data_IF_942641393551
#
_entry.id   IF_942641393551
#
_cell.length_a   1.000
_cell.length_b   1.000
_cell.length_c   1.000
_cell.angle_alpha   90.00
_cell.angle_beta   90.00
_cell.angle_gamma   90.00
#
_symmetry.space_group_name_H-M   'P 1'
#
loop_
_entity.id
_entity.type
_entity.pdbx_description
1 polymer ?
#
# COMPACT_ATOMS: atom_id res chain seq x y z
N UNK A 1 4.46 -14.03 0.52
CA UNK A 1 4.29 -12.76 -0.73
C UNK A 1 5.22 -13.60 -2.05
N UNK A 2 5.06 -12.79 -3.22
CA UNK A 2 5.60 -13.20 -4.39
C UNK A 2 6.11 -11.94 -4.57
N UNK A 3 7.19 -11.76 -5.51
CA UNK A 3 7.99 -11.21 -6.21
C UNK A 3 7.45 -10.56 -7.30
N UNK A 4 7.85 -9.76 -7.57
CA UNK A 4 7.31 -8.75 -8.87
C UNK A 4 7.94 -9.40 -10.40
N UNK A 5 8.64 -10.51 -10.16
CA UNK A 5 9.21 -11.60 -11.38
C UNK A 5 8.05 -12.50 -11.40
N UNK A 6 7.80 -13.07 -10.07
CA UNK A 6 6.48 -14.80 -10.12
C UNK A 6 5.26 -14.02 -10.26
N UNK A 7 4.56 -12.70 -9.92
CA UNK A 7 3.91 -11.96 -10.77
C UNK A 7 3.07 -12.05 -11.87
N UNK A 8 4.52 -12.12 -12.68
CA UNK A 8 4.25 -12.42 -14.29
C UNK A 8 3.80 -13.56 -14.71
N UNK A 9 4.14 -14.57 -13.96
CA UNK A 9 3.47 -16.06 -13.80
C UNK A 9 2.30 -15.96 -13.56
N UNK A 10 1.48 -14.96 -13.10
CA UNK A 10 0.18 -14.80 -12.20
C UNK A 10 0.39 -15.64 -10.46
N UNK A 11 1.79 -15.59 -10.09
CA UNK A 11 1.48 -15.99 -8.18
C UNK A 11 1.23 -14.60 -7.55
N UNK A 12 0.70 -14.77 -6.73
CA UNK A 12 0.30 -13.67 -5.97
C UNK A 12 0.21 -14.24 -4.21
N UNK A 13 0.41 -12.78 -3.83
CA UNK A 13 0.21 -12.94 -1.77
C UNK A 13 -0.74 -13.80 -1.67
N UNK A 14 -0.71 -14.56 -0.88
CA UNK A 14 -1.84 -15.66 -0.33
C UNK A 14 -2.28 -16.87 -1.41
N UNK A 15 -1.30 -16.90 -2.33
CA UNK A 15 -1.35 -18.26 -3.49
C UNK A 15 -1.00 -19.19 -3.01
N UNK A 16 -1.49 -20.54 -2.33
CA UNK A 16 -1.31 -21.95 -2.00
C UNK A 16 0.14 -22.30 -3.03
N UNK A 17 1.08 -22.18 -2.05
CA UNK A 17 2.73 -23.36 -2.50
C UNK A 17 2.24 -24.38 -3.80
N UNK A 18 1.72 -24.65 -3.03
CA UNK A 18 1.78 -25.77 -4.43
C UNK A 18 1.11 -25.67 -5.83
N UNK A 19 0.22 -24.68 -5.71
CA UNK A 19 -0.45 -23.77 -6.98
C UNK A 19 0.51 -22.88 -7.55
N UNK A 20 1.56 -22.07 -6.61
CA UNK A 20 2.52 -21.48 -7.10
C UNK A 20 3.57 -22.13 -7.69
N UNK A 21 3.98 -23.30 -7.71
CA UNK A 21 5.24 -24.10 -7.82
C UNK A 21 4.44 -25.24 -9.16
N UNK A 22 3.23 -25.11 -9.71
CA UNK A 22 2.71 -25.30 -10.92
C UNK A 22 2.59 -24.57 -11.89
N UNK A 23 2.41 -23.01 -11.78
CA UNK A 23 2.25 -22.24 -12.35
C UNK A 23 4.11 -21.35 -12.92
N UNK A 24 4.92 -21.45 -11.47
CA UNK A 24 6.51 -21.52 -11.88
C UNK A 24 7.11 -22.73 -11.31
N UNK A 25 7.24 -23.80 -12.08
CA UNK A 25 8.34 -24.62 -11.41
C UNK A 25 9.66 -24.78 -11.17
N UNK A 26 10.05 -23.45 -11.92
CA UNK A 26 11.38 -23.10 -11.23
C UNK A 26 11.46 -22.12 -10.36
N UNK A 27 10.58 -21.93 -9.93
CA UNK A 27 10.68 -20.73 -8.94
C UNK A 27 11.03 -21.35 -7.96
N UNK A 28 11.71 -19.94 -6.85
CA UNK A 28 12.36 -19.86 -5.65
C UNK A 28 11.56 -19.82 -4.70
N UNK A 29 11.50 -20.57 -3.55
CA UNK A 29 10.78 -21.01 -2.96
C UNK A 29 11.82 -20.93 -1.33
N UNK A 30 11.57 -19.21 -0.95
CA UNK A 30 12.41 -19.09 0.39
C UNK A 30 11.54 -19.21 1.82
N UNK A 31 11.71 -19.62 2.93
CA UNK A 31 11.10 -19.77 3.96
C UNK A 31 10.80 -18.69 4.75
N UNK A 32 10.07 -18.61 5.47
CA UNK A 32 9.99 -16.96 5.89
C UNK A 32 10.53 -16.96 7.10
N UNK A 33 11.06 -15.47 7.02
CA UNK A 33 12.27 -15.02 8.64
C UNK A 33 11.55 -13.97 9.08
N UNK A 34 10.73 -14.34 10.02
CA UNK A 34 9.97 -13.04 10.72
C UNK A 34 10.54 -12.87 11.57
N UNK A 35 11.55 -13.08 12.03
CA UNK A 35 12.63 -12.34 13.31
C UNK A 35 13.35 -11.39 12.45
N UNK A 36 14.07 -11.98 11.40
CA UNK A 36 14.77 -11.20 10.68
C UNK A 36 13.91 -9.25 9.91
N UNK A 37 12.95 -10.17 9.72
CA UNK A 37 12.08 -9.09 9.26
C UNK A 37 11.21 -8.45 9.97
N UNK A 38 10.90 -8.50 11.12
CA UNK A 38 10.61 -7.87 12.34
C UNK A 38 12.32 -6.56 12.75
N UNK A 39 13.03 -7.43 12.93
CA UNK A 39 14.60 -6.66 13.30
C UNK A 39 14.37 -5.47 12.53
N UNK A 40 14.17 -5.81 10.69
CA UNK A 40 14.37 -4.38 9.87
C UNK A 40 13.60 -3.47 9.74
N UNK A 41 12.09 -3.73 9.60
CA UNK A 41 11.11 -3.17 10.21
C UNK A 41 11.49 -1.60 11.32
N UNK A 42 11.54 -2.35 12.53
CA UNK A 42 12.31 -1.87 14.01
C UNK A 42 13.34 -0.54 13.51
N UNK A 43 14.33 -1.11 13.21
CA UNK A 43 15.31 0.06 11.99
C UNK A 43 14.87 0.78 10.97
N UNK A 44 14.30 0.37 10.50
CA UNK A 44 13.79 1.39 9.04
C UNK A 44 12.52 2.36 10.48
N UNK A 45 11.64 2.01 11.07
CA UNK A 45 11.18 2.82 11.86
C UNK A 45 12.27 3.56 12.47
N UNK A 46 12.65 3.11 13.01
CA UNK A 46 13.48 4.39 13.97
C UNK A 46 14.58 5.13 13.90
N UNK A 47 15.20 4.37 12.10
CA UNK A 47 16.44 5.57 11.74
C UNK A 47 15.58 6.54 10.84
N UNK A 48 14.66 5.61 10.51
CA UNK A 48 13.94 6.98 9.11
C UNK A 48 12.81 7.57 9.34
N UNK A 49 11.69 6.86 9.63
CA UNK A 49 10.74 7.25 9.72
C UNK A 49 10.81 8.31 11.36
N UNK A 50 11.02 8.11 12.23
CA UNK A 50 10.75 8.84 13.63
C UNK A 50 11.40 9.83 13.60
N UNK A 51 12.53 10.06 12.58
CA UNK A 51 12.92 11.40 12.46
C UNK A 51 12.09 12.35 11.56
N UNK A 52 11.09 12.21 11.22
CA UNK A 52 10.00 12.83 10.24
C UNK A 52 8.83 13.17 11.48
N UNK A 53 8.62 12.51 12.12
CA UNK A 53 7.50 12.76 13.08
C UNK A 53 7.45 12.04 13.72
N UNK A 54 6.70 11.77 15.22
CA UNK A 54 6.48 10.76 16.22
C UNK A 54 5.14 10.08 15.79
N UNK A 55 4.07 10.61 15.00
CA UNK A 55 2.92 10.51 14.51
C UNK A 55 2.61 9.56 13.80
N UNK A 56 3.06 8.14 13.94
CA UNK A 56 3.50 6.94 13.18
C UNK A 56 2.78 5.87 14.04
N UNK A 57 1.61 5.62 12.62
CA UNK A 57 0.62 4.71 13.05
C UNK A 57 0.90 2.95 12.54
N UNK A 58 1.49 2.18 12.52
CA UNK A 58 2.23 0.73 12.44
C UNK A 58 1.30 -0.06 11.85
N UNK A 59 0.78 -0.54 10.88
CA UNK A 59 -0.20 -0.96 10.60
C UNK A 59 0.30 -3.12 10.47
N UNK A 60 1.15 -2.84 9.95
CA UNK A 60 2.19 -4.18 10.17
C UNK A 60 3.93 -3.87 9.62
N UNK A 61 4.17 -5.04 9.62
CA UNK A 61 5.72 -5.23 9.50
C UNK A 61 6.56 -4.28 8.46
N UNK A 62 5.81 -3.89 7.27
CA UNK A 62 5.92 -3.22 5.97
C UNK A 62 5.27 -2.24 5.91
N UNK A 63 4.18 -1.79 6.57
CA UNK A 63 3.45 -1.14 6.59
C UNK A 63 3.11 0.24 7.60
N UNK A 64 2.72 1.41 7.38
CA UNK A 64 2.57 2.37 8.46
C UNK A 64 1.68 3.30 7.88
N UNK A 65 0.77 4.46 8.72
CA UNK A 65 0.70 5.62 8.40
C UNK A 65 2.10 6.48 8.98
N UNK A 66 1.88 7.84 8.50
CA UNK A 66 2.71 8.78 9.11
C UNK A 66 1.64 10.06 8.80
N UNK A 67 1.31 11.14 10.11
CA UNK A 67 0.88 12.11 10.21
C UNK A 67 2.21 13.02 10.11
N UNK A 68 2.38 13.87 9.04
CA UNK A 68 3.27 14.55 8.53
C UNK A 68 3.20 16.43 8.86
N UNK A 69 1.75 16.47 9.21
CA UNK A 69 1.08 18.25 9.32
C UNK A 69 2.04 18.90 9.85
N UNK A 70 2.30 18.37 11.30
CA UNK A 70 3.88 18.57 12.09
C UNK A 70 5.15 19.07 11.38
N UNK A 71 5.61 18.88 10.35
CA UNK A 71 6.77 18.30 9.84
C UNK A 71 7.00 19.10 8.32
N UNK A 72 6.21 19.82 7.92
CA UNK A 72 6.20 20.53 6.77
C UNK A 72 6.87 21.60 6.57
N UNK A 73 7.14 22.49 7.85
CA UNK A 73 8.12 23.78 7.99
C UNK A 73 9.38 23.03 8.15
N UNK A 74 10.06 21.89 8.81
CA UNK A 74 11.21 21.34 8.65
C UNK A 74 10.67 20.82 7.21
N UNK A 75 10.89 20.33 6.69
CA UNK A 75 10.35 19.79 4.94
C UNK A 75 10.41 20.10 3.70
N UNK A 76 9.59 21.43 3.74
CA UNK A 76 8.69 21.89 2.94
C UNK A 76 8.15 21.16 2.16
N UNK A 77 7.65 19.86 1.92
CA UNK A 77 6.53 19.91 1.00
C UNK A 77 6.31 17.74 1.78
N UNK A 78 4.77 17.18 1.88
CA UNK A 78 4.47 16.19 1.86
C UNK A 78 5.28 15.24 0.71
N UNK A 79 5.96 15.90 -0.56
CA UNK A 79 6.44 15.03 -1.70
C UNK A 79 8.18 14.99 -1.61
N UNK A 80 8.58 16.10 -0.61
CA UNK A 80 9.61 16.03 -0.23
C UNK A 80 9.83 15.27 0.92
N UNK A 81 9.04 14.85 2.05
CA UNK A 81 9.28 13.78 3.27
C UNK A 81 8.97 12.40 1.85
N UNK A 82 7.98 12.21 1.39
CA UNK A 82 8.38 10.66 0.37
C UNK A 82 9.20 10.46 -0.42
N UNK A 83 9.63 11.56 -1.26
CA UNK A 83 11.14 11.58 -1.72
C UNK A 83 12.16 10.77 -0.68
N UNK A 84 12.20 11.56 0.33
CA UNK A 84 13.78 10.88 1.31
C UNK A 84 13.02 9.56 1.59
N UNK A 85 11.90 9.61 2.18
CA UNK A 85 11.85 7.94 3.11
C UNK A 85 12.44 7.35 2.15
N UNK A 86 12.02 7.52 0.64
CA UNK A 86 12.52 6.32 -0.39
C UNK A 86 13.88 6.47 -0.85
N UNK A 87 14.58 7.22 -0.74
CA UNK A 87 16.20 7.70 -0.77
C UNK A 87 16.48 6.78 0.11
N UNK A 88 16.17 6.62 1.32
CA UNK A 88 16.92 6.55 2.82
C UNK A 88 16.31 5.20 2.63
N UNK A 89 15.35 4.39 3.04
CA UNK A 89 15.31 3.09 2.25
C UNK A 89 15.98 2.41 1.74
N UNK A 90 15.98 2.66 0.17
CA UNK A 90 17.08 2.05 -0.76
C UNK A 90 18.49 2.07 -0.35
N UNK A 91 18.72 3.15 0.07
CA UNK A 91 20.37 3.17 0.20
C UNK A 91 20.81 2.62 1.57
N UNK A 92 20.05 2.31 2.62
CA UNK A 92 20.34 2.08 3.87
C UNK A 92 20.22 0.69 3.78
N UNK A 93 18.91 0.09 3.11
CA UNK A 93 18.38 -1.28 3.26
C UNK A 93 18.51 -1.94 2.01
N UNK A 94 18.88 -1.42 1.24
CA UNK A 94 19.02 -2.20 -0.07
C UNK A 94 17.08 -2.97 -0.87
N UNK A 95 16.54 -2.22 -0.29
CA UNK A 95 15.15 -2.15 -0.04
C UNK A 95 14.19 -1.25 -0.93
N UNK A 96 13.15 -1.55 -1.44
CA UNK A 96 12.50 -0.16 -2.03
C UNK A 96 11.07 -0.47 -1.31
N UNK A 97 9.94 0.76 -1.15
CA UNK A 97 9.25 0.70 -0.82
C UNK A 97 8.48 2.14 -1.79
N UNK A 98 7.06 2.51 -1.75
CA UNK A 98 6.04 2.86 -2.16
C UNK A 98 5.17 3.66 -1.45
N UNK A 99 5.49 5.14 -1.65
CA UNK A 99 4.97 6.01 -0.77
C UNK A 99 3.34 6.53 -1.22
N UNK A 100 2.58 6.40 -0.52
CA UNK A 100 0.83 7.40 -0.78
C UNK A 100 0.68 8.49 -0.17
N UNK A 101 0.50 9.59 -0.89
CA UNK A 101 -0.07 11.09 0.13
C UNK A 101 -1.05 11.46 -0.56
N UNK A 102 -1.97 11.09 0.79
CA UNK A 102 -2.73 12.16 0.61
C UNK A 102 -3.72 12.84 1.93
N UNK A 103 -4.71 13.51 2.20
CA UNK A 103 -5.39 14.16 3.32
C UNK A 103 -5.85 13.07 4.41
N UNK A 104 -5.89 12.28 3.94
CA UNK A 104 -6.73 10.76 4.90
C UNK A 104 -6.19 9.13 4.28
N UNK A 105 -6.38 8.28 5.06
CA UNK A 105 -5.23 7.39 5.90
C UNK A 105 -6.05 6.37 4.16
N UNK A 106 -7.85 6.64 3.82
CA UNK A 106 -8.21 5.63 2.79
C UNK A 106 -7.18 6.25 1.68
N UNK A 107 -7.21 7.19 0.98
CA UNK A 107 -6.63 7.82 0.18
C UNK A 107 -4.90 7.37 -0.53
N UNK A 108 -4.65 7.62 0.81
CA UNK A 108 -2.73 7.50 0.93
C UNK A 108 -3.16 5.62 0.32
N UNK A 109 -3.28 5.11 1.46
CA UNK A 109 -3.55 3.56 1.16
C UNK A 109 -3.59 3.66 -0.31
N UNK A 110 -4.66 3.67 -0.88
CA UNK A 110 -5.21 3.52 -2.46
C UNK A 110 -3.94 4.22 -3.64
N UNK A 111 -3.22 5.51 -2.77
CA UNK A 111 -2.32 6.11 -4.07
C UNK A 111 -0.85 5.29 -3.38
N UNK A 112 -0.73 4.94 -2.44
CA UNK A 112 0.58 4.19 -2.18
C UNK A 112 0.33 2.65 -3.17
N UNK A 113 -0.95 1.80 -3.05
CA UNK A 113 -1.24 1.09 -3.88
C UNK A 113 -0.63 1.10 -5.24
N UNK A 114 -1.65 2.46 -5.75
CA UNK A 114 -1.17 2.56 -7.01
C UNK A 114 0.11 3.00 -7.75
N UNK A 115 0.70 3.57 -6.79
CA UNK A 115 2.34 4.02 -7.00
C UNK A 115 3.07 2.61 -7.01
N UNK A 116 3.16 1.25 -6.63
CA UNK A 116 4.17 0.19 -6.65
C UNK A 116 4.48 -0.41 -8.25
N UNK A 117 5.10 -0.79 -8.61
CA UNK A 117 6.17 -0.92 -7.46
C UNK A 117 7.07 0.54 -7.34
N UNK A 118 7.67 0.19 -5.98
CA UNK A 118 8.61 1.65 -5.82
C UNK A 118 8.57 2.95 -6.59
N UNK A 119 7.21 3.57 -6.12
CA UNK A 119 6.53 4.62 -6.58
C UNK A 119 5.89 5.49 -5.47
N UNK A 120 5.79 6.82 -6.00
CA UNK A 120 4.82 7.80 -5.36
C UNK A 120 4.06 8.36 -5.70
N UNK A 121 3.13 8.60 -5.38
CA UNK A 121 1.60 9.51 -5.88
C UNK A 121 0.95 10.10 -4.73
N UNK A 122 0.79 11.24 -5.44
CA UNK A 122 0.65 11.97 -4.22
C UNK A 122 -1.06 12.94 -4.86
N UNK A 123 -2.34 12.49 -3.90
CA UNK A 123 -3.51 12.70 -4.13
C UNK A 123 -3.92 13.97 -3.78
N UNK A 124 -4.06 15.39 -4.39
CA UNK A 124 -4.36 16.52 -3.82
C UNK A 124 -6.20 16.51 -3.24
N UNK A 125 -6.11 17.06 -2.22
CA UNK A 125 -7.86 16.83 -1.98
C UNK A 125 -8.86 17.19 -2.73
N UNK A 126 -8.99 18.25 -3.19
CA UNK A 126 -9.68 18.57 -4.64
C UNK A 126 -10.09 17.29 -5.40
N UNK A 127 -8.67 16.56 -5.23
CA UNK A 127 -8.97 15.49 -6.52
C UNK A 127 -9.50 14.10 -5.83
N UNK A 128 -9.50 14.05 -4.41
CA UNK A 128 -9.72 12.78 -3.66
C UNK A 128 -10.92 12.08 -3.99
N UNK A 129 -12.34 12.69 -4.05
CA UNK A 129 -13.23 11.76 -4.52
C UNK A 129 -13.12 11.07 -6.32
N UNK A 130 -12.88 12.05 -7.00
CA UNK A 130 -12.43 11.56 -8.64
C UNK A 130 -11.37 10.59 -8.98
N UNK A 131 -10.05 10.57 -7.84
CA UNK A 131 -9.56 9.63 -7.18
C UNK A 131 -9.89 8.44 -7.28
N UNK A 132 -10.72 8.65 -5.98
CA UNK A 132 -11.68 7.09 -5.59
C UNK A 132 -12.46 6.54 -6.55
N UNK A 133 -13.31 7.34 -6.85
CA UNK A 133 -14.57 7.18 -8.11
C UNK A 133 -13.46 6.59 -9.33
N UNK A 134 -12.44 6.55 -9.76
CA UNK A 134 -11.94 6.04 -11.29
C UNK A 134 -11.16 4.40 -10.50
N UNK A 135 -11.64 4.03 -9.14
CA UNK A 135 -10.78 2.82 -8.87
C UNK A 135 -11.99 1.91 -9.12
N UNK A 136 -11.03 0.48 -9.06
CA UNK A 136 -12.36 -0.80 -9.48
C UNK A 136 -12.81 -0.79 -7.83
N UNK A 137 -13.92 -1.68 -7.44
CA UNK A 137 -14.34 -2.21 -6.42
C UNK A 137 -13.10 -2.75 -5.75
N UNK A 138 -12.65 -3.57 -6.00
CA UNK A 138 -11.71 -4.29 -5.42
C UNK A 138 -9.70 -3.01 -5.07
N UNK A 139 -10.45 -1.74 -5.84
CA UNK A 139 -9.35 -0.69 -5.26
C UNK A 139 -9.80 -0.17 -3.96
N UNK A 140 -10.68 -0.06 -3.41
CA UNK A 140 -11.34 0.32 -2.10
C UNK A 140 -10.47 -0.72 -0.84
N UNK A 141 -9.21 -0.25 0.11
CA UNK A 141 -9.09 -1.28 0.90
C UNK A 141 -10.79 -1.81 2.02
N UNK A 142 -10.53 -3.44 2.12
CA UNK A 142 -11.28 -4.16 2.38
C UNK A 142 -12.17 -4.88 1.58
N UNK A 143 -12.56 -4.22 0.19
CA UNK A 143 -13.11 -5.04 -0.76
C UNK A 143 -12.52 -6.14 -1.57
N UNK A 144 -12.78 -7.34 -0.83
CA UNK A 144 -11.76 -8.87 -1.33
C UNK A 144 -12.53 -8.96 -2.05
N UNK A 145 -12.46 -10.36 -2.61
CA UNK A 145 -13.33 -10.85 -4.17
C UNK A 145 -14.64 -10.97 -3.55
N UNK A 146 -14.93 -11.58 -2.46
CA UNK A 146 -16.02 -12.27 -1.55
C UNK A 146 -16.99 -11.03 -1.68
N UNK A 147 -16.59 -10.08 -0.84
CA UNK A 147 -17.33 -8.51 -1.11
C UNK A 147 -17.71 -7.99 -2.16
N UNK A 148 -16.70 -7.85 -3.13
CA UNK A 148 -16.88 -8.12 -4.54
C UNK A 148 -18.48 -8.46 -5.56
N UNK A 149 -18.13 -9.68 -5.33
CA UNK A 149 -19.03 -10.98 -5.96
C UNK A 149 -20.66 -10.27 -5.20
N UNK A 150 -20.80 -10.00 -3.76
CA UNK A 150 -21.87 -9.76 -3.39
C UNK A 150 -22.38 -8.26 -4.11
N UNK A 151 -21.80 -7.48 -4.01
CA UNK A 151 -22.13 -6.42 -4.49
C UNK A 151 -22.31 -6.18 -5.38
N UNK A 152 -21.65 -6.94 -6.68
CA UNK A 152 -22.28 -6.97 -8.18
C UNK A 152 -23.32 -7.93 -7.98
N UNK A 153 -23.38 -8.91 -7.37
CA UNK A 153 -25.44 -9.50 -7.10
C UNK A 153 -26.32 -8.29 -6.17
N UNK A 154 -26.16 -7.11 -6.20
CA UNK A 154 -26.73 -6.38 -6.11
C UNK A 154 -26.83 -4.86 -6.70
N UNK A 155 -26.02 -5.32 -8.10
CA UNK A 155 -25.96 -4.15 -9.16
C UNK A 155 -25.01 -2.85 -9.00
N UNK A 156 -24.06 -3.30 -7.98
CA UNK A 156 -22.99 -2.41 -7.75
C UNK A 156 -21.60 -2.32 -8.20
N UNK A 157 -21.38 -2.47 -9.23
CA UNK A 157 -20.42 -2.68 -9.88
C UNK A 157 -19.05 -1.54 -10.15
N UNK A 158 -19.66 -0.28 -9.92
CA UNK A 158 -18.52 0.34 -9.78
C UNK A 158 -18.27 1.12 -8.09
N UNK A 159 -17.57 1.48 -7.97
CA UNK A 159 -16.93 3.06 -6.75
C UNK A 159 -18.14 3.78 -6.86
N UNK A 160 -18.52 4.69 -7.83
CA UNK A 160 -19.48 5.64 -8.33
C UNK A 160 -20.85 5.02 -7.71
N UNK A 161 -21.05 3.61 -8.30
CA UNK A 161 -22.64 2.83 -7.67
C UNK A 161 -22.68 2.93 -6.13
N UNK A 162 -20.96 2.12 -5.63
CA UNK A 162 -21.11 2.06 -4.30
C UNK A 162 -21.72 3.38 -3.29
N UNK A 163 -20.86 4.31 -4.14
CA UNK A 163 -20.71 5.82 -3.35
C UNK A 163 -22.59 6.53 -3.36
N UNK A 164 -23.58 5.84 -4.55
CA UNK A 164 -24.99 6.16 -4.42
C UNK A 164 -25.78 5.27 -3.57
N UNK A 165 -25.49 4.40 -2.58
CA UNK A 165 -26.13 3.64 -2.12
C UNK A 165 -26.31 4.70 -0.65
N UNK A 166 -27.77 4.01 -0.26
CA UNK A 166 -28.13 4.49 1.34
C UNK A 166 -26.91 3.64 2.29
N UNK A 167 -26.76 4.38 3.49
CA UNK A 167 -26.48 3.37 4.51
C UNK A 167 -27.54 2.80 5.48
N UNK A 168 -28.81 2.85 4.90
CA UNK A 168 -29.67 1.67 5.38
C UNK A 168 -29.84 0.36 4.31
N UNK A 169 -29.05 0.18 3.24
CA UNK A 169 -28.90 -0.94 2.62
C UNK A 169 -28.28 -2.08 2.59
#
# INVERSE_FOLDING_TARGET
AASYEARQYGINSAMASSRAQKLCPNGIFLPVDMSYYRAMSHRIFKEVLSRITGRIEQVSVDECYMDVSGALLRWGSPSAIGAWIREQVALRYDITCSVGIAANKLVAKMASTNAKPNGMLMIPVARHAQFVQMMPLRGIPGIGPSLEKRLNAWGVDSVADLARMSLES
#
